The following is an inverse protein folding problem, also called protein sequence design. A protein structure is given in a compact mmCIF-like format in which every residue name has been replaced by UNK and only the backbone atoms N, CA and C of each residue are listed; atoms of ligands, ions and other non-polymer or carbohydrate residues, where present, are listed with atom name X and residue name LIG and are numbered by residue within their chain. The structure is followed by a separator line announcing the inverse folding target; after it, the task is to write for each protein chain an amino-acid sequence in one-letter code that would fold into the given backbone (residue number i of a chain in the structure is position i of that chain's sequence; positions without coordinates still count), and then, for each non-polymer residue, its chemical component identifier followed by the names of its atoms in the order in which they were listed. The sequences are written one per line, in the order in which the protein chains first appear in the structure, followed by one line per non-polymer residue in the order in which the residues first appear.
data_IF_150160457826
#
_entry.id   IF_150160457826
#
_cell.length_a   1.000
_cell.length_b   1.000
_cell.length_c   1.000
_cell.angle_alpha   90.00
_cell.angle_beta   90.00
_cell.angle_gamma   90.00
#
_symmetry.space_group_name_H-M   'P 1'
#
loop_
_entity.id
_entity.type
_entity.pdbx_description
1 polymer ?
#
# COMPACT_ATOMS: atom_id res chain seq x y z
N UNK A 1 4.30 -55.89 51.40
CA UNK A 1 5.23 -55.36 50.44
C UNK A 1 4.58 -54.05 49.70
N UNK A 2 4.79 -53.10 49.96
CA UNK A 2 4.11 -51.95 49.52
C UNK A 2 4.84 -51.52 47.84
N UNK A 3 3.65 -51.20 47.30
CA UNK A 3 4.17 -50.99 45.31
C UNK A 3 5.04 -49.49 45.54
N UNK A 4 5.86 -49.29 44.70
CA UNK A 4 6.94 -48.34 44.59
C UNK A 4 5.72 -47.07 43.98
N UNK A 5 5.62 -45.73 44.65
CA UNK A 5 5.09 -44.90 43.46
C UNK A 5 5.73 -44.32 42.53
N UNK A 6 5.01 -44.28 41.11
CA UNK A 6 5.81 -43.95 40.06
C UNK A 6 5.64 -42.19 40.39
N UNK A 7 6.82 -41.12 40.39
CA UNK A 7 6.58 -40.06 40.43
C UNK A 7 6.19 -39.76 38.70
N UNK A 8 5.15 -39.23 38.30
CA UNK A 8 4.69 -39.03 36.79
C UNK A 8 5.08 -37.72 36.64
N UNK A 9 6.79 -38.00 36.10
CA UNK A 9 7.08 -36.88 35.88
C UNK A 9 6.53 -35.61 35.42
N UNK A 10 7.02 -34.41 35.36
CA UNK A 10 6.59 -33.36 34.89
C UNK A 10 6.21 -32.97 33.46
N UNK A 11 5.25 -33.00 32.96
CA UNK A 11 4.80 -32.93 31.85
C UNK A 11 4.89 -31.53 31.22
N UNK A 12 6.19 -31.82 30.20
CA UNK A 12 6.77 -30.36 29.84
C UNK A 12 5.54 -29.78 29.08
N UNK A 13 5.64 -28.47 29.32
CA UNK A 13 4.18 -28.05 29.04
C UNK A 13 5.21 -27.89 27.77
N UNK A 14 4.14 -28.11 26.48
CA UNK A 14 3.99 -27.98 24.84
C UNK A 14 3.96 -26.62 24.71
N UNK A 15 4.97 -26.11 23.99
CA UNK A 15 4.52 -24.47 24.03
C UNK A 15 3.39 -24.38 23.13
N UNK A 16 2.59 -23.77 23.45
CA UNK A 16 1.38 -23.32 22.81
C UNK A 16 1.61 -22.93 21.20
N UNK A 17 2.21 -23.51 20.25
CA UNK A 17 1.80 -22.68 18.84
C UNK A 17 0.69 -21.75 18.68
N UNK A 18 1.06 -21.00 19.32
CA UNK A 18 0.10 -19.64 18.96
C UNK A 18 0.20 -19.07 17.57
N UNK A 19 -0.35 -19.74 16.65
CA UNK A 19 -0.45 -19.90 15.10
C UNK A 19 -0.75 -17.90 14.98
N UNK A 20 0.54 -17.28 14.52
CA UNK A 20 0.14 -15.81 14.52
C UNK A 20 -0.04 -15.72 12.99
N UNK A 21 -1.86 -15.39 12.53
CA UNK A 21 -2.14 -15.14 11.27
C UNK A 21 -1.61 -14.12 10.53
N UNK A 22 -0.18 -13.15 11.27
CA UNK A 22 0.28 -12.95 10.48
C UNK A 22 1.82 -12.75 10.89
N UNK A 23 3.04 -12.63 9.65
CA UNK A 23 4.21 -11.90 10.31
C UNK A 23 4.53 -10.74 10.73
N UNK A 24 5.26 -11.02 11.79
CA UNK A 24 5.88 -9.72 12.81
C UNK A 24 5.86 -8.31 11.71
N UNK A 25 5.61 -7.16 12.63
CA UNK A 25 5.85 -6.20 11.61
C UNK A 25 7.39 -5.41 11.99
N UNK A 26 7.94 -5.12 11.06
CA UNK A 26 9.50 -4.90 10.80
C UNK A 26 10.11 -3.83 11.80
N UNK A 27 9.26 -2.75 12.38
CA UNK A 27 9.85 -1.93 13.24
C UNK A 27 9.62 -2.05 14.42
N UNK A 28 9.18 -3.08 14.72
CA UNK A 28 8.36 -3.13 16.01
C UNK A 28 7.53 -2.21 16.81
N UNK A 29 6.80 -1.73 15.76
CA UNK A 29 5.68 -0.43 15.78
C UNK A 29 4.81 -1.12 17.27
N UNK A 30 4.55 0.00 17.37
CA UNK A 30 3.71 0.33 18.97
C UNK A 30 2.69 1.48 18.43
N UNK A 31 1.66 0.98 17.96
CA UNK A 31 0.44 2.06 17.61
C UNK A 31 -0.41 2.41 18.79
N UNK A 32 -0.30 3.79 19.25
CA UNK A 32 -1.25 4.28 20.41
C UNK A 32 -2.36 4.50 20.00
N UNK A 33 -3.32 5.30 20.64
CA UNK A 33 -4.96 5.90 20.39
C UNK A 33 -4.69 6.92 19.67
N UNK A 34 -3.94 7.67 19.31
CA UNK A 34 -3.21 8.75 18.52
C UNK A 34 -3.41 7.85 16.81
N UNK A 35 -2.43 6.64 16.78
CA UNK A 35 -2.28 6.13 15.51
C UNK A 35 -4.35 5.91 15.19
N UNK A 36 -4.68 5.00 15.72
CA UNK A 36 -6.17 4.73 15.34
C UNK A 36 -6.57 5.91 14.80
N UNK A 37 -6.88 7.16 15.23
CA UNK A 37 -7.55 8.37 14.90
C UNK A 37 -6.69 8.92 13.89
N UNK A 38 -5.34 8.59 13.53
CA UNK A 38 -4.85 9.21 12.23
C UNK A 38 -4.83 8.37 11.17
N UNK A 39 -4.90 7.05 11.33
CA UNK A 39 -5.26 5.78 10.48
C UNK A 39 -6.89 5.91 10.39
N UNK A 40 -7.76 6.21 11.15
CA UNK A 40 -9.11 6.69 11.10
C UNK A 40 -9.22 7.83 10.10
N UNK A 41 -8.42 8.93 9.73
CA UNK A 41 -8.62 10.22 9.74
C UNK A 41 -7.34 9.92 8.13
N UNK A 42 -7.26 9.08 7.64
CA UNK A 42 -6.24 8.62 6.65
C UNK A 42 -7.00 7.82 5.60
N UNK A 43 -8.01 6.82 6.32
CA UNK A 43 -9.02 5.84 5.43
C UNK A 43 -10.16 6.84 5.24
N UNK A 44 -10.76 7.73 5.66
CA UNK A 44 -12.33 8.37 5.69
C UNK A 44 -11.97 9.76 5.52
N UNK A 45 -10.91 10.66 5.97
CA UNK A 45 -11.09 12.26 6.23
C UNK A 45 -10.28 12.43 5.18
N UNK A 46 -9.37 11.86 4.71
CA UNK A 46 -8.10 12.43 3.84
C UNK A 46 -9.05 11.74 2.39
N UNK A 47 -9.45 10.99 1.90
CA UNK A 47 -9.94 10.85 0.24
C UNK A 47 -11.05 12.09 0.02
N UNK A 48 -12.34 12.42 1.29
CA UNK A 48 -13.03 13.35 0.98
C UNK A 48 -12.36 14.69 1.25
N UNK A 49 -11.85 14.93 1.89
CA UNK A 49 -10.31 16.42 2.03
C UNK A 49 -9.95 16.57 0.52
N UNK A 50 -9.29 15.65 -0.09
CA UNK A 50 -8.38 15.39 -1.53
C UNK A 50 -10.39 16.05 -2.50
N UNK A 51 -10.39 15.12 -2.52
CA UNK A 51 -11.55 15.18 -3.66
C UNK A 51 -12.27 16.76 -3.65
N UNK A 52 -12.55 17.50 -2.41
CA UNK A 52 -13.19 18.66 -1.88
C UNK A 52 -12.08 19.89 -2.59
N UNK A 53 -11.01 19.34 -1.93
CA UNK A 53 -9.11 20.54 -2.10
C UNK A 53 -9.36 20.51 -3.82
N UNK A 54 -9.37 19.34 -4.70
CA UNK A 54 -9.58 19.32 -5.69
C UNK A 54 -10.17 20.02 -6.69
N UNK A 55 -11.28 19.98 -6.30
CA UNK A 55 -12.20 20.46 -7.24
C UNK A 55 -11.99 22.46 -7.07
N UNK A 56 -11.78 22.82 -5.64
CA UNK A 56 -11.74 24.34 -5.34
C UNK A 56 -9.92 24.55 -5.72
N UNK A 57 -8.85 24.05 -5.96
CA UNK A 57 -7.37 23.95 -5.71
C UNK A 57 -6.79 23.48 -6.97
N UNK A 58 -7.40 22.43 -7.67
CA UNK A 58 -6.38 21.25 -8.71
C UNK A 58 -6.29 20.26 -7.32
N UNK A 59 -5.35 19.50 -8.24
CA UNK A 59 -4.57 18.70 -7.55
C UNK A 59 -2.97 18.96 -6.69
N UNK A 60 -2.54 19.90 -6.71
CA UNK A 60 -1.41 20.24 -6.37
C UNK A 60 -1.33 20.40 -5.24
N UNK A 61 -2.52 20.71 -4.39
CA UNK A 61 -2.51 20.44 -2.24
C UNK A 61 -3.02 19.20 -2.23
N UNK A 62 -3.91 18.70 -2.30
CA UNK A 62 -4.60 17.38 -2.34
C UNK A 62 -3.15 16.50 -2.75
N UNK A 63 -2.41 16.81 -3.28
CA UNK A 63 -1.56 15.83 -3.45
C UNK A 63 -0.35 15.79 -2.68
N UNK A 64 0.50 17.38 -1.86
CA UNK A 64 0.84 17.91 -1.07
C UNK A 64 0.49 17.20 0.64
N UNK A 65 -1.03 17.10 0.72
CA UNK A 65 -1.11 16.51 1.70
C UNK A 65 -1.39 15.13 1.67
N UNK A 66 -2.05 14.56 0.66
CA UNK A 66 -1.84 12.97 0.47
C UNK A 66 -0.31 12.38 0.51
N UNK A 67 0.49 12.94 -0.25
CA UNK A 67 2.32 11.86 -0.07
C UNK A 67 2.78 12.91 1.27
N UNK A 68 2.90 14.12 0.97
CA UNK A 68 3.93 15.17 1.86
C UNK A 68 3.47 14.65 3.06
N UNK A 69 2.08 15.35 3.38
CA UNK A 69 1.94 14.90 5.25
C UNK A 69 1.56 13.26 5.60
N UNK A 70 0.37 12.77 4.91
CA UNK A 70 0.14 11.28 5.43
C UNK A 70 1.35 10.14 5.14
N UNK A 71 1.39 9.75 3.60
CA UNK A 71 2.33 8.73 2.91
C UNK A 71 3.83 9.36 4.33
N UNK A 72 4.34 10.36 3.95
CA UNK A 72 6.12 10.66 4.32
C UNK A 72 5.70 11.07 5.77
N UNK A 73 5.08 11.97 5.83
CA UNK A 73 5.42 12.86 7.23
C UNK A 73 5.04 12.21 8.06
N UNK A 74 3.45 11.54 8.73
CA UNK A 74 2.82 10.61 9.73
C UNK A 74 3.38 9.59 9.69
N UNK A 75 4.14 8.77 8.74
CA UNK A 75 4.61 7.53 8.90
C UNK A 75 6.01 7.89 9.01
N UNK A 76 6.87 8.52 9.12
CA UNK A 76 7.81 8.46 9.49
C UNK A 76 8.03 9.14 10.60
N UNK A 77 7.40 10.22 11.20
CA UNK A 77 7.02 10.47 12.49
C UNK A 77 6.43 9.66 13.32
N UNK A 78 5.67 8.57 13.38
CA UNK A 78 5.06 7.69 14.38
C UNK A 78 5.50 6.57 14.10
N UNK A 79 6.56 6.14 13.38
CA UNK A 79 7.08 4.69 12.99
C UNK A 79 9.20 4.85 12.87
N UNK A 80 9.21 6.08 13.04
CA UNK A 80 10.40 6.49 12.92
C UNK A 80 11.32 6.31 11.71
N UNK A 81 10.41 5.30 10.94
CA UNK A 81 11.19 4.95 9.52
C UNK A 81 9.91 4.54 8.24
N UNK A 82 10.55 4.35 7.05
CA UNK A 82 9.26 4.52 6.19
C UNK A 82 9.64 3.04 5.31
N UNK A 83 10.72 1.99 5.28
CA UNK A 83 10.90 0.62 5.15
C UNK A 83 11.65 1.03 3.69
N UNK A 84 12.31 1.64 3.12
CA UNK A 84 13.15 2.35 1.99
C UNK A 84 14.73 2.92 2.31
N UNK A 85 14.65 2.13 3.98
CA UNK A 85 16.56 1.75 3.92
C UNK A 85 17.18 1.04 3.18
N UNK A 86 18.91 1.65 2.91
CA UNK A 86 19.37 0.53 1.98
C UNK A 86 20.59 0.90 2.88
N UNK A 87 20.88 -0.58 3.04
CA UNK A 87 22.44 -1.18 3.65
C UNK A 87 23.34 -1.13 2.69
N UNK A 88 24.09 0.01 2.76
CA UNK A 88 25.62 0.29 2.55
C UNK A 88 26.22 -0.76 2.27
N UNK A 89 26.83 -1.32 1.04
CA UNK A 89 27.56 -2.60 0.78
C UNK A 89 27.16 -3.85 0.85
N UNK A 90 25.84 -3.86 0.71
CA UNK A 90 25.19 -5.29 0.56
C UNK A 90 23.99 -4.88 0.04
N UNK A 91 23.97 -3.69 -1.18
CA UNK A 91 22.82 -3.93 -1.88
C UNK A 91 21.93 -5.07 -2.40
N UNK A 92 22.67 -5.63 -3.44
CA UNK A 92 22.54 -7.19 -4.06
C UNK A 92 22.14 -7.65 -3.85
N UNK A 93 22.50 -8.23 -2.07
CA UNK A 93 21.95 -9.34 -1.25
C UNK A 93 20.44 -8.78 -0.94
N UNK A 94 20.57 -7.71 -0.43
CA UNK A 94 19.12 -7.02 0.24
C UNK A 94 18.04 -7.45 -0.94
N UNK A 95 18.44 -6.84 -1.89
CA UNK A 95 17.50 -6.78 -3.48
C UNK A 95 17.09 -8.37 -3.72
N UNK A 96 18.20 -9.33 -3.72
CA UNK A 96 17.75 -10.45 -3.52
C UNK A 96 16.91 -11.42 -2.20
N UNK A 97 16.77 -10.92 -1.33
CA UNK A 97 16.05 -11.36 -0.24
C UNK A 97 14.88 -10.77 -0.39
N UNK A 98 14.09 -9.99 -1.23
CA UNK A 98 12.64 -9.43 -1.55
C UNK A 98 12.25 -10.48 -2.36
N UNK A 99 12.92 -10.85 -3.65
CA UNK A 99 12.27 -12.15 -4.22
C UNK A 99 12.07 -13.53 -3.83
N UNK A 100 11.08 -13.21 -2.80
CA UNK A 100 10.43 -14.34 -2.31
C UNK A 100 8.99 -15.38 -3.42
N UNK A 101 8.77 -16.21 -2.78
CA UNK A 101 7.43 -16.91 -3.70
C UNK A 101 6.33 -15.55 -3.61
N UNK A 102 6.07 -14.94 -2.60
CA UNK A 102 4.76 -14.04 -2.93
C UNK A 102 5.37 -13.11 -3.38
N UNK A 103 6.79 -12.93 -3.10
CA UNK A 103 6.89 -11.16 -4.44
C UNK A 103 6.66 -11.51 -6.04
N UNK A 104 7.43 -13.01 -6.46
CA UNK A 104 6.70 -13.23 -7.31
C UNK A 104 5.28 -13.28 -7.69
N UNK A 105 4.53 -14.03 -7.22
CA UNK A 105 2.88 -14.32 -7.52
C UNK A 105 2.71 -12.75 -7.58
N UNK A 106 2.84 -11.68 -6.60
CA UNK A 106 2.36 -10.55 -6.61
C UNK A 106 2.96 -9.79 -7.90
N UNK A 107 4.55 -9.90 -8.43
CA UNK A 107 4.91 -9.31 -9.52
C UNK A 107 4.07 -9.84 -11.14
N UNK A 108 3.65 -11.33 -10.90
CA UNK A 108 2.66 -11.87 -12.22
C UNK A 108 2.03 -11.63 -11.81
N UNK A 109 0.93 -10.78 -11.09
CA UNK A 109 -0.24 -10.12 -11.34
C UNK A 109 -0.37 -9.03 -11.11
N UNK A 110 0.72 -8.43 -10.65
CA UNK A 110 0.86 -6.63 -11.60
C UNK A 110 1.20 -6.68 -13.55
N UNK A 111 2.23 -7.78 -14.04
CA UNK A 111 2.29 -7.97 -15.09
C UNK A 111 1.16 -8.40 -15.77
N UNK A 112 0.30 -9.25 -15.43
CA UNK A 112 -1.21 -9.95 -16.11
C UNK A 112 -1.81 -8.33 -16.17
N UNK A 113 -1.68 -7.34 -15.18
CA UNK A 113 -2.30 -6.27 -15.72
C UNK A 113 -1.88 -5.41 -16.14
N UNK A 114 -0.91 -5.15 -16.26
CA UNK A 114 -0.02 -4.36 -17.59
C UNK A 114 -0.21 -5.04 -18.94
N UNK A 115 -0.28 -6.01 -18.86
CA UNK A 115 -0.20 -6.77 -20.19
C UNK A 115 -1.81 -6.53 -20.89
N UNK A 116 -2.90 -6.85 -19.55
CA UNK A 116 -4.20 -5.76 -20.30
C UNK A 116 -4.27 -4.39 -20.57
N UNK A 117 -3.37 -3.67 -19.69
CA UNK A 117 -3.40 -2.18 -20.28
C UNK A 117 -2.99 -1.79 -21.49
N UNK A 118 -2.02 -2.94 -22.19
CA UNK A 118 -1.31 -2.71 -23.71
C UNK A 118 -2.69 -2.86 -24.58
N UNK A 119 -4.00 -4.01 -24.21
CA UNK A 119 -4.59 -3.47 -25.45
C UNK A 119 -5.76 -3.18 -25.22
N UNK A 120 -6.11 -2.37 -23.32
CA UNK A 120 -7.43 -1.65 -23.44
C UNK A 120 -7.14 -0.52 -23.07
N UNK A 121 -5.37 0.08 -23.43
CA UNK A 121 -5.16 1.53 -23.20
C UNK A 121 -5.80 2.52 -24.16
N UNK A 122 -6.16 3.78 -23.56
CA UNK A 122 -7.23 4.96 -24.45
C UNK A 122 -6.09 6.11 -24.02
N UNK A 123 -5.43 6.29 -25.47
CA UNK A 123 -5.02 7.45 -25.84
C UNK A 123 -5.70 8.87 -25.17
N UNK A 124 -4.62 9.74 -24.19
CA UNK A 124 -5.26 11.29 -24.50
C UNK A 124 -5.30 11.79 -25.55
N UNK A 125 -6.61 12.39 -25.65
CA UNK A 125 -6.63 13.45 -27.13
C UNK A 125 -5.98 14.84 -27.26
N UNK A 126 -5.26 15.49 -26.23
CA UNK A 126 -4.57 16.09 -25.70
C UNK A 126 -3.16 15.93 -25.20
N UNK A 127 -2.26 15.58 -26.41
CA UNK A 127 -0.77 15.42 -25.67
C UNK A 127 0.44 16.44 -25.50
N UNK A 128 0.67 16.27 -24.57
CA UNK A 128 1.43 17.37 -24.10
C UNK A 128 2.56 16.96 -23.59
N UNK A 129 4.06 16.81 -24.79
CA UNK A 129 4.94 15.79 -24.77
C UNK A 129 5.76 16.64 -23.54
N UNK A 130 6.05 17.60 -23.26
CA UNK A 130 6.59 18.12 -22.26
C UNK A 130 6.13 17.81 -20.60
N UNK A 131 4.89 17.80 -20.38
CA UNK A 131 3.86 17.38 -19.48
C UNK A 131 3.88 15.83 -19.28
N UNK A 132 3.63 15.02 -20.18
CA UNK A 132 3.62 14.24 -20.73
C UNK A 132 5.40 13.35 -20.01
N UNK A 133 6.17 14.00 -20.06
CA UNK A 133 8.03 13.37 -20.03
C UNK A 133 8.07 13.75 -18.56
N UNK A 134 7.62 14.92 -17.60
CA UNK A 134 7.65 15.42 -16.13
C UNK A 134 6.90 14.50 -15.56
N UNK A 135 5.62 14.12 -16.27
CA UNK A 135 4.43 13.43 -15.61
C UNK A 135 5.17 12.02 -15.31
N UNK A 136 5.57 11.20 -16.28
CA UNK A 136 6.25 9.95 -16.35
C UNK A 136 7.34 9.62 -15.27
N UNK A 137 8.51 10.81 -15.40
CA UNK A 137 9.81 10.84 -14.87
C UNK A 137 9.65 11.23 -13.48
N UNK A 138 8.51 11.59 -12.78
CA UNK A 138 8.21 11.78 -11.49
C UNK A 138 7.14 11.67 -11.27
N UNK A 139 5.64 11.16 -11.69
CA UNK A 139 4.97 10.77 -10.94
C UNK A 139 4.72 9.55 -10.56
N UNK A 140 4.83 8.57 -11.40
CA UNK A 140 4.88 7.22 -11.04
C UNK A 140 5.46 6.46 -10.20
N UNK A 141 6.94 7.05 -9.87
CA UNK A 141 7.40 6.42 -8.97
C UNK A 141 6.70 6.99 -7.82
N UNK A 142 6.67 8.88 -7.71
CA UNK A 142 6.32 9.32 -6.26
C UNK A 142 5.33 8.76 -5.98
N UNK A 143 3.99 8.56 -6.88
CA UNK A 143 2.82 7.44 -6.29
C UNK A 143 3.35 6.38 -5.94
N UNK A 144 3.64 5.93 -6.92
CA UNK A 144 3.82 4.18 -6.34
C UNK A 144 4.69 3.98 -4.59
N UNK A 145 5.69 4.71 -4.59
CA UNK A 145 6.48 4.88 -3.13
C UNK A 145 6.40 6.01 -2.19
N UNK A 146 4.99 6.74 -2.30
CA UNK A 146 4.39 6.93 -1.26
C UNK A 146 3.35 6.40 -0.52
N UNK A 147 2.15 5.79 -1.83
CA UNK A 147 0.89 5.85 -1.14
C UNK A 147 1.20 4.15 -0.35
N UNK A 148 1.88 3.50 -0.24
CA UNK A 148 1.86 1.91 0.39
C UNK A 148 1.90 2.40 2.03
N UNK A 149 2.88 3.58 1.96
CA UNK A 149 3.42 3.93 3.59
C UNK A 149 1.89 4.36 4.40
N UNK A 150 1.30 5.00 3.77
CA UNK A 150 -0.20 4.88 4.83
C UNK A 150 -1.06 3.47 4.24
N UNK A 151 -1.21 3.29 3.53
CA UNK A 151 -2.02 2.13 3.51
C UNK A 151 -1.44 1.34 4.52
N UNK A 152 0.09 0.69 4.30
CA UNK A 152 0.55 0.01 5.52
C UNK A 152 0.02 0.33 6.89
N UNK A 153 0.55 1.53 7.05
CA UNK A 153 0.55 2.18 8.24
C UNK A 153 -1.45 2.47 8.87
N UNK A 154 -2.26 2.80 8.37
CA UNK A 154 -3.45 2.60 8.10
C UNK A 154 -3.35 1.07 8.93
N UNK A 155 -3.02 0.14 8.12
CA UNK A 155 -3.40 -1.47 8.27
C UNK A 155 -2.87 -1.56 9.87
N UNK A 156 -1.59 -1.80 10.02
CA UNK A 156 -0.73 -2.03 11.08
C UNK A 156 -1.19 -1.05 12.17
N UNK A 157 -1.78 0.25 12.54
CA UNK A 157 -2.03 0.99 13.23
C UNK A 157 -3.34 0.60 14.21
N UNK A 158 -4.04 -0.16 13.19
CA UNK A 158 -5.53 -1.55 14.20
C UNK A 158 -4.44 -2.57 14.19
N UNK A 159 -4.25 -3.69 13.29
CA UNK A 159 -3.78 -4.91 13.82
C UNK A 159 -2.90 -4.82 14.95
N UNK A 160 -2.00 -3.79 14.93
CA UNK A 160 -0.95 -4.13 15.89
C UNK A 160 -1.31 -3.56 17.41
N UNK A 161 -2.33 -2.75 17.52
CA UNK A 161 -2.80 -1.99 18.56
C UNK A 161 -3.03 -3.26 19.87
N UNK A 162 -3.70 -4.43 19.53
CA UNK A 162 -3.63 -5.65 20.59
C UNK A 162 -3.01 -6.72 20.21
N UNK A 163 -1.91 -7.35 20.87
CA UNK A 163 -0.85 -7.87 20.33
C UNK A 163 -1.01 -9.77 20.49
N UNK A 164 -2.44 -9.93 21.08
CA UNK A 164 -3.10 -11.31 21.25
C UNK A 164 -4.81 -10.94 21.52
N UNK A 165 -4.85 -12.48 21.82
CA UNK A 165 -6.56 -12.64 21.66
C UNK A 165 -7.59 -12.19 20.38
N UNK A 166 -8.85 -12.22 20.85
CA UNK A 166 -10.05 -12.10 20.27
C UNK A 166 -9.65 -10.48 20.06
N UNK A 167 -9.21 -9.94 20.76
CA UNK A 167 -9.40 -8.51 20.61
C UNK A 167 -8.11 -7.96 19.41
N UNK A 168 -7.35 -8.25 19.33
CA UNK A 168 -6.42 -8.28 18.62
C UNK A 168 -6.93 -8.56 16.99
N UNK A 169 -7.52 -10.38 16.67
CA UNK A 169 -8.54 -10.77 15.93
C UNK A 169 -9.63 -9.56 15.29
N UNK A 170 -10.36 -9.16 15.87
CA UNK A 170 -11.34 -7.90 15.73
C UNK A 170 -10.88 -6.41 15.50
N UNK A 171 -9.08 -6.13 15.91
CA UNK A 171 -8.71 -5.35 15.37
C UNK A 171 -8.12 -5.40 13.98
N UNK A 172 -7.22 -6.87 14.01
CA UNK A 172 -6.82 -6.71 12.69
C UNK A 172 -7.76 -7.22 11.46
N UNK A 173 -9.08 -7.26 11.85
CA UNK A 173 -10.27 -7.01 10.55
C UNK A 173 -10.57 -5.67 10.31
N UNK A 174 -10.62 -4.98 11.22
CA UNK A 174 -11.01 -3.63 10.79
C UNK A 174 -9.54 -2.83 10.30
N UNK A 175 -8.25 -3.08 10.96
CA UNK A 175 -7.46 -2.69 9.73
C UNK A 175 -7.55 -2.98 8.53
N UNK A 176 -7.92 -4.27 8.38
CA UNK A 176 -8.16 -4.86 6.68
C UNK A 176 -9.32 -4.00 6.21
N UNK A 177 -10.69 -3.79 6.84
CA UNK A 177 -11.09 -2.91 6.27
C UNK A 177 -11.02 -1.49 5.96
N UNK A 178 -10.33 -0.79 6.74
CA UNK A 178 -10.36 0.89 6.92
C UNK A 178 -8.41 0.68 5.69
N UNK A 179 -7.99 -0.22 5.48
CA UNK A 179 -6.92 -0.47 4.34
C UNK A 179 -7.92 -0.54 3.19
N UNK A 180 -8.60 -0.94 3.02
CA UNK A 180 -9.28 -1.40 1.61
C UNK A 180 -10.59 -0.17 1.09
N UNK A 181 -10.98 0.33 2.31
CA UNK A 181 -11.68 1.58 2.58
C UNK A 181 -10.78 3.05 1.77
N UNK A 182 -9.52 2.79 2.82
CA UNK A 182 -8.74 4.01 2.08
C UNK A 182 -8.37 4.14 0.38
N UNK A 183 -7.76 3.08 0.07
CA UNK A 183 -7.56 2.69 -0.89
C UNK A 183 -8.87 2.82 -2.25
N UNK A 184 -10.16 2.50 -2.06
CA UNK A 184 -11.12 2.64 -2.81
C UNK A 184 -11.59 3.76 -3.02
N UNK A 185 -11.42 4.50 -1.78
CA UNK A 185 -12.07 6.12 -1.14
C UNK A 185 -11.14 7.06 -2.05
N UNK A 186 -9.60 6.61 -2.23
CA UNK A 186 -8.93 8.33 -2.71
C UNK A 186 -8.95 7.65 -3.98
N UNK A 187 -9.73 6.17 -4.16
CA UNK A 187 -9.40 5.86 -5.81
C UNK A 187 -10.85 7.02 -6.80
N UNK A 188 -11.93 6.35 -5.78
CA UNK A 188 -13.46 6.97 -5.78
C UNK A 188 -13.25 8.81 -6.53
N UNK A 189 -12.77 9.07 -5.03
CA UNK A 189 -13.10 10.77 -4.94
C UNK A 189 -12.00 11.49 -5.08
N UNK A 190 -10.86 11.24 -5.59
CA UNK A 190 -9.33 11.64 -6.16
C UNK A 190 -9.10 11.63 -7.17
N UNK A 191 -8.63 10.43 -7.48
CA UNK A 191 -7.69 9.74 -8.56
C UNK A 191 -8.46 9.58 -9.64
N UNK A 192 -9.79 8.49 -9.65
CA UNK A 192 -10.75 9.03 -10.65
C UNK A 192 -10.79 10.33 -11.59
N UNK A 193 -10.39 11.46 -10.91
CA UNK A 193 -11.25 12.90 -11.27
C UNK A 193 -9.98 13.31 -12.08
N UNK A 194 -8.83 12.61 -12.31
CA UNK A 194 -7.65 13.17 -13.57
C UNK A 194 -6.69 11.99 -14.07
N UNK A 195 -7.44 10.68 -13.23
CA UNK A 195 -6.21 9.82 -13.96
C UNK A 195 -7.22 8.95 -15.38
N UNK A 196 -6.52 8.86 -16.20
CA UNK A 196 -7.55 7.89 -17.43
C UNK A 196 -7.83 6.24 -16.81
N UNK A 197 -6.89 5.71 -16.24
CA UNK A 197 -7.86 4.81 -14.77
C UNK A 197 -9.20 4.63 -14.72
N UNK A 198 -10.02 5.93 -14.91
CA UNK A 198 -11.26 6.03 -14.54
C UNK A 198 -12.28 5.50 -15.73
N UNK A 199 -11.54 4.94 -17.16
CA UNK A 199 -12.23 4.83 -18.45
C UNK A 199 -12.56 3.44 -18.25
N UNK A 200 -14.14 2.87 -18.21
CA UNK A 200 -14.78 1.82 -18.02
C UNK A 200 -14.42 1.30 -19.21
N UNK A 201 -13.06 -0.15 -20.01
CA UNK A 201 -13.32 -0.27 -20.71
C UNK A 201 -13.40 -2.09 -20.46
N UNK A 202 -14.36 -2.92 -20.90
CA UNK A 202 -14.71 -4.57 -20.86
C UNK A 202 -13.59 -4.90 -21.28
N UNK A 203 -13.02 -6.05 -21.20
CA UNK A 203 -13.16 -6.37 -19.23
C UNK A 203 -12.18 -5.82 -18.29
N UNK A 204 -11.04 -4.93 -18.93
CA UNK A 204 -10.29 -4.49 -17.96
C UNK A 204 -10.61 -4.07 -16.36
N UNK A 205 -12.10 -3.61 -16.15
CA UNK A 205 -12.28 -3.27 -15.22
C UNK A 205 -12.64 -3.94 -14.41
N UNK A 206 -13.40 -5.48 -15.08
CA UNK A 206 -13.87 -6.07 -13.92
C UNK A 206 -12.81 -7.12 -13.27
N UNK A 207 -11.48 -7.25 -14.11
CA UNK A 207 -10.45 -7.87 -13.39
C UNK A 207 -9.49 -7.02 -12.69
N UNK A 208 -9.53 -5.59 -13.60
CA UNK A 208 -8.04 -4.74 -12.31
C UNK A 208 -8.49 -4.93 -10.80
N UNK A 209 -10.05 -4.45 -10.44
CA UNK A 209 -10.57 -4.34 -9.33
C UNK A 209 -10.19 -5.98 -8.55
N UNK A 210 -10.13 -6.94 -8.93
CA UNK A 210 -10.32 -7.92 -7.89
C UNK A 210 -8.73 -8.43 -8.17
N UNK A 211 -7.91 -7.95 -9.20
CA UNK A 211 -6.47 -8.21 -9.10
C UNK A 211 -5.71 -7.12 -8.55
N UNK A 212 -6.38 -6.28 -8.54
CA UNK A 212 -5.59 -5.32 -7.85
C UNK A 212 -5.89 -5.25 -6.28
N UNK A 213 -7.01 -5.24 -5.99
CA UNK A 213 -7.33 -5.81 -4.40
C UNK A 213 -6.27 -6.90 -3.89
N UNK A 214 -6.10 -8.13 -4.41
CA UNK A 214 -5.56 -9.13 -4.32
C UNK A 214 -3.81 -8.86 -4.05
N UNK A 215 -3.33 -7.88 -4.71
CA UNK A 215 -1.77 -7.54 -4.80
C UNK A 215 -1.94 -6.81 -3.64
N UNK A 216 -2.80 -5.73 -3.25
CA UNK A 216 -2.87 -4.83 -2.40
C UNK A 216 -2.89 -5.41 -1.12
N UNK A 217 -3.98 -6.47 -1.28
CA UNK A 217 -3.52 -7.58 0.14
C UNK A 217 -2.23 -8.20 0.36
N UNK A 218 -2.11 -8.61 -0.73
CA UNK A 218 -0.78 -9.67 -1.04
C UNK A 218 0.61 -8.21 0.03
N UNK A 219 0.28 -7.03 -0.51
CA UNK A 219 1.29 -6.61 0.07
C UNK A 219 1.57 -5.97 1.31
N UNK A 220 0.66 -6.37 2.25
CA UNK A 220 0.57 -6.49 3.68
C UNK A 220 1.22 -7.45 4.11
N UNK A 221 1.31 -8.85 3.44
CA UNK A 221 2.05 -9.76 3.81
C UNK A 221 3.74 -9.79 3.35
N UNK A 222 3.83 -9.69 1.93
CA UNK A 222 5.46 -8.94 1.35
C UNK A 222 5.83 -8.30 2.36
N UNK A 223 5.18 -6.85 2.63
CA UNK A 223 6.25 -5.67 3.59
C UNK A 223 6.69 -6.22 5.22
N UNK A 224 5.79 -7.36 5.50
CA UNK A 224 6.09 -7.63 6.92
C UNK A 224 7.16 -9.15 6.84
N UNK A 225 7.16 -9.70 5.67
CA UNK A 225 8.07 -10.81 5.04
C UNK A 225 8.82 -10.55 5.14
N UNK A 226 9.31 -9.29 3.94
CA UNK A 226 10.31 -9.06 3.43
C UNK A 226 11.30 -7.66 4.19
N UNK A 227 10.32 -6.73 5.57
CA UNK A 227 10.59 -6.33 6.46
C UNK A 227 11.40 -4.82 4.97
N UNK A 228 10.41 -4.76 4.48
CA UNK A 228 10.89 -3.37 3.27
C UNK A 228 9.59 -2.93 2.47
N UNK A 229 9.42 -1.67 2.35
CA UNK A 229 8.60 -1.61 1.57
C UNK A 229 9.47 -1.46 -0.20
N UNK A 230 10.57 -1.75 -0.09
CA UNK A 230 11.40 -1.43 -1.58
C UNK A 230 10.20 -2.64 -2.58
N UNK A 231 10.42 -3.42 -2.47
CA UNK A 231 9.59 -4.70 -3.14
C UNK A 231 7.86 -4.30 -3.24
N UNK A 232 7.24 -3.68 -2.55
CA UNK A 232 5.87 -3.52 -3.17
C UNK A 232 5.80 -1.87 -3.77
N UNK A 233 6.97 -0.94 -3.54
CA UNK A 233 7.29 0.51 -4.56
C UNK A 233 7.77 -0.32 -5.84
N UNK A 234 8.82 -1.45 -6.13
CA UNK A 234 8.45 -1.83 -7.54
C UNK A 234 7.73 -2.62 -8.05
N UNK A 235 6.65 -3.32 -7.22
CA UNK A 235 5.55 -3.58 -7.79
C UNK A 235 4.77 -3.03 -8.74
N UNK A 236 4.26 -1.96 -8.07
CA UNK A 236 3.48 -0.75 -8.00
C UNK A 236 3.76 0.23 -8.88
N UNK A 237 5.09 0.57 -8.86
CA UNK A 237 5.66 1.46 -10.21
C UNK A 237 5.80 1.06 -11.37
N UNK A 238 5.17 -0.39 -11.58
CA UNK A 238 4.96 -1.10 -13.03
C UNK A 238 3.61 -0.57 -13.59
N UNK A 239 2.93 -0.10 -13.17
CA UNK A 239 1.54 -0.09 -13.48
C UNK A 239 1.47 1.83 -13.66
N UNK A 240 2.00 2.10 -12.74
CA UNK A 240 1.93 3.40 -13.12
C UNK A 240 2.68 4.12 -14.43
N UNK A 241 3.87 3.21 -14.47
CA UNK A 241 4.73 3.59 -15.67
C UNK A 241 4.05 3.45 -16.91
N UNK A 242 3.85 2.27 -16.92
CA UNK A 242 2.90 2.26 -17.94
C UNK A 242 1.59 2.41 -18.14
N UNK A 243 0.69 2.72 -17.23
CA UNK A 243 -0.40 3.45 -17.31
C UNK A 243 -0.17 4.93 -18.32
N UNK A 244 0.89 5.67 -17.67
CA UNK A 244 1.10 7.03 -17.70
C UNK A 244 1.73 6.70 -19.32
N UNK A 245 2.58 5.95 -19.65
CA UNK A 245 3.29 5.96 -20.48
C UNK A 245 2.45 5.69 -22.00
N UNK A 246 1.62 4.30 -22.13
CA UNK A 246 0.41 4.30 -23.26
C UNK A 246 -0.45 5.27 -23.11
N UNK A 247 -1.46 6.11 -22.03
CA UNK A 247 -1.95 6.73 -22.31
C UNK A 247 -1.35 8.02 -22.73
N UNK A 248 -0.04 8.59 -22.94
CA UNK A 248 0.66 9.63 -22.90
C UNK A 248 0.03 10.62 -22.03
N UNK A 249 -0.55 10.49 -21.05
CA UNK A 249 -0.91 11.26 -19.71
C UNK A 249 -0.54 12.35 -19.18
N UNK A 250 -0.62 13.73 -18.97
CA UNK A 250 -0.37 14.35 -18.61
C UNK A 250 -0.77 14.83 -16.97
N UNK A 251 -0.20 15.34 -15.74
CA UNK A 251 -0.79 15.19 -14.50
C UNK A 251 -0.75 16.88 -14.64
N UNK A 252 0.25 17.31 -15.07
CA UNK A 252 -0.08 19.07 -15.26
C UNK A 252 -1.16 19.92 -15.18
N UNK A 253 -1.88 19.54 -16.10
CA UNK A 253 -2.94 20.51 -16.34
C UNK A 253 -4.12 20.40 -15.05
N UNK A 254 -4.08 19.42 -14.35
CA UNK A 254 -4.61 19.25 -12.99
C UNK A 254 -4.10 19.65 -11.94
N UNK A 255 -2.99 20.03 -11.82
CA UNK A 255 -1.72 20.97 -10.58
C UNK A 255 -3.01 21.98 -10.05
N UNK A 256 -3.06 22.77 -10.75
CA UNK A 256 -4.19 24.27 -10.39
C UNK A 256 -5.09 24.13 -11.14
N UNK A 257 -5.98 24.85 -10.74
CA UNK A 257 -7.54 25.12 -11.23
C UNK A 257 -7.26 25.88 -12.62
N UNK A 258 -5.88 26.97 -12.67
CA UNK A 258 -6.18 28.05 -13.46
C UNK A 258 -5.35 27.88 -14.61
N UNK A 259 -5.10 26.40 -14.80
CA UNK A 259 -3.97 26.10 -15.49
C UNK A 259 -4.60 25.45 -17.45
#
# INVERSE_FOLDING_TARGET
MPFPKYDIGSIRQIPRLTMRLLPDVPDNFQPTSLDLVLATLAALGLPIAAGFLFNTTGALIPLFLYYGVFCWGIVKWRRGAVGYELSKGELRKQFASYVTPLFVVLLMLQLLLVGFEFVTYLPVSDFNLLGFIITLAIWPVLNAFSEQLIWIYTFDSYAEYFKEGTKRKVMTGIGGLMYVILISLIHLLFWIAFLPEGQSIFPFNVLFVPIQTAIAIGYIFLYRQSKSMWPLGLIHVLINITSTGLSGYSMLPFLLLFS
#
